data_IF_196233693590
#
_entry.id   IF_196233693590
#
_cell.length_a   1.000
_cell.length_b   1.000
_cell.length_c   1.000
_cell.angle_alpha   90.00
_cell.angle_beta   90.00
_cell.angle_gamma   90.00
#
_symmetry.space_group_name_H-M   'P 1'
#
loop_
_entity.id
_entity.type
_entity.pdbx_description
1 polymer ?
#
# COMPACT_ATOMS: atom_id res chain seq x y z
N UNK A 1 -20.08 31.09 -132.69
CA UNK A 1 -20.40 29.86 -132.93
C UNK A 1 -21.82 29.71 -134.71
N UNK A 2 -22.03 29.21 -135.06
CA UNK A 2 -23.20 29.35 -135.65
C UNK A 2 -23.51 27.68 -134.79
N UNK A 3 -25.19 27.89 -134.64
CA UNK A 3 -25.90 26.88 -134.09
C UNK A 3 -25.66 25.32 -134.70
N UNK A 4 -25.20 24.59 -134.13
CA UNK A 4 -24.79 23.01 -134.22
C UNK A 4 -25.91 22.06 -133.47
N UNK A 5 -26.39 21.62 -134.13
CA UNK A 5 -27.80 20.49 -134.08
C UNK A 5 -26.92 19.39 -133.50
N UNK A 6 -26.62 19.20 -131.91
CA UNK A 6 -25.96 17.92 -131.48
C UNK A 6 -27.42 16.79 -131.62
N UNK A 7 -26.78 16.07 -132.43
CA UNK A 7 -28.50 14.95 -132.25
C UNK A 7 -27.68 13.59 -130.92
N UNK A 8 -26.54 13.78 -130.76
CA UNK A 8 -26.55 12.63 -129.83
C UNK A 8 -25.45 13.16 -128.70
N UNK A 9 -25.74 13.14 -127.55
CA UNK A 9 -24.94 13.60 -126.27
C UNK A 9 -23.61 13.60 -126.11
N UNK A 10 -23.05 12.80 -127.16
CA UNK A 10 -21.78 11.93 -127.19
C UNK A 10 -20.97 12.89 -127.62
N UNK A 11 -21.48 14.40 -127.71
CA UNK A 11 -20.49 15.39 -128.75
C UNK A 11 -19.99 15.98 -128.14
N UNK A 12 -20.31 16.46 -126.65
CA UNK A 12 -19.65 17.84 -125.97
C UNK A 12 -18.41 17.46 -125.70
N UNK A 13 -17.31 17.89 -126.42
CA UNK A 13 -16.01 17.50 -126.46
C UNK A 13 -15.48 17.98 -125.33
N UNK A 14 -16.04 19.37 -124.54
CA UNK A 14 -15.48 20.09 -123.89
C UNK A 14 -16.49 21.06 -123.02
N UNK A 15 -16.42 21.38 -121.98
CA UNK A 15 -17.26 22.10 -121.09
C UNK A 15 -17.72 23.30 -121.74
N UNK A 16 -18.86 23.39 -121.70
CA UNK A 16 -19.47 24.22 -122.17
C UNK A 16 -19.27 25.88 -121.72
N UNK A 17 -18.86 26.92 -122.22
CA UNK A 17 -19.01 28.25 -121.35
C UNK A 17 -20.16 29.07 -120.38
N UNK A 18 -19.33 29.67 -119.46
CA UNK A 18 -20.37 30.16 -118.67
C UNK A 18 -22.01 30.81 -119.21
N UNK A 19 -21.87 31.31 -120.62
CA UNK A 19 -23.36 31.78 -121.26
C UNK A 19 -23.65 30.93 -122.23
N UNK A 20 -23.05 30.01 -122.65
CA UNK A 20 -23.76 29.08 -123.32
C UNK A 20 -24.81 28.05 -122.62
N UNK A 21 -25.89 27.91 -123.48
CA UNK A 21 -27.02 27.52 -123.74
C UNK A 21 -27.33 25.98 -124.24
N UNK A 22 -27.82 25.02 -123.13
CA UNK A 22 -28.61 23.98 -123.66
C UNK A 22 -29.80 24.19 -124.21
N UNK A 23 -29.97 23.83 -125.33
CA UNK A 23 -31.30 23.97 -125.93
C UNK A 23 -31.98 22.82 -125.99
N UNK A 24 -33.32 22.64 -125.07
CA UNK A 24 -34.38 21.84 -125.26
C UNK A 24 -35.33 21.84 -126.05
N UNK A 25 -35.62 21.06 -127.30
CA UNK A 25 -36.92 21.23 -127.83
C UNK A 25 -38.20 20.39 -127.48
N UNK A 26 -38.74 21.35 -127.14
CA UNK A 26 -40.53 21.06 -126.23
C UNK A 26 -41.18 20.33 -127.80
N UNK A 27 -41.18 18.89 -127.74
CA UNK A 27 -41.82 18.74 -129.06
C UNK A 27 -43.33 18.39 -129.02
N UNK A 28 -43.89 19.21 -127.78
CA UNK A 28 -45.40 18.96 -127.29
C UNK A 28 -46.28 20.35 -128.09
N UNK A 29 -44.87 21.61 -127.82
CA UNK A 29 -45.64 22.76 -127.99
C UNK A 29 -44.72 23.10 -129.00
N UNK A 30 -43.62 22.94 -129.45
CA UNK A 30 -42.39 23.25 -130.10
C UNK A 30 -42.37 24.62 -130.75
N UNK A 31 -41.76 24.62 -128.85
CA UNK A 31 -41.11 26.06 -128.45
C UNK A 31 -39.88 25.62 -128.01
N UNK A 32 -38.55 26.04 -127.87
CA UNK A 32 -36.78 25.96 -127.56
C UNK A 32 -37.34 26.42 -126.05
N UNK A 33 -36.64 25.63 -124.86
CA UNK A 33 -36.04 26.07 -124.13
C UNK A 33 -34.94 26.37 -123.57
N UNK A 34 -34.29 27.04 -123.10
CA UNK A 34 -33.20 27.31 -122.84
C UNK A 34 -32.85 26.84 -121.63
N UNK A 35 -31.62 25.98 -121.47
CA UNK A 35 -30.72 25.96 -119.56
C UNK A 35 -29.50 26.43 -119.70
N UNK A 36 -29.55 27.78 -119.19
CA UNK A 36 -27.98 27.81 -118.98
C UNK A 36 -26.96 27.11 -118.54
N UNK A 37 -26.19 26.98 -119.02
CA UNK A 37 -24.59 26.06 -118.22
C UNK A 37 -24.60 26.46 -117.09
N UNK A 38 -24.91 27.56 -116.41
CA UNK A 38 -24.38 28.30 -114.89
C UNK A 38 -25.50 27.42 -114.43
N UNK A 39 -26.65 26.94 -114.61
CA UNK A 39 -27.61 26.26 -113.90
C UNK A 39 -27.11 24.98 -113.67
N UNK A 40 -25.93 24.35 -114.31
CA UNK A 40 -25.54 22.73 -114.59
C UNK A 40 -24.52 22.92 -113.33
N UNK A 41 -24.67 21.84 -112.29
CA UNK A 41 -23.47 21.07 -111.35
C UNK A 41 -22.32 21.48 -112.22
N UNK A 42 -21.30 22.23 -112.11
CA UNK A 42 -19.52 21.65 -112.46
C UNK A 42 -19.33 21.79 -111.30
N UNK A 43 -18.69 20.53 -111.22
CA UNK A 43 -17.76 20.23 -109.92
C UNK A 43 -17.26 20.81 -109.09
N UNK A 44 -17.32 20.30 -107.95
CA UNK A 44 -16.46 21.25 -107.07
C UNK A 44 -17.16 22.05 -106.10
N UNK A 45 -17.74 23.06 -106.23
CA UNK A 45 -18.68 24.15 -105.03
C UNK A 45 -20.17 24.31 -106.34
N UNK A 46 -21.22 23.29 -105.52
CA UNK A 46 -22.76 23.55 -106.06
C UNK A 46 -23.12 24.66 -105.31
N UNK A 47 -22.64 26.26 -105.30
CA UNK A 47 -23.08 27.57 -104.49
C UNK A 47 -24.78 27.59 -104.89
N UNK A 48 -25.17 26.76 -106.07
CA UNK A 48 -27.15 26.71 -106.24
C UNK A 48 -28.00 26.12 -105.64
N UNK A 49 -26.92 24.74 -105.16
CA UNK A 49 -27.72 23.84 -104.36
C UNK A 49 -28.24 24.41 -102.85
N UNK A 50 -29.85 25.24 -103.19
CA UNK A 50 -30.29 25.87 -102.18
C UNK A 50 -30.94 25.00 -101.17
N UNK A 51 -31.02 23.78 -101.29
CA UNK A 51 -32.08 23.05 -100.53
C UNK A 51 -31.41 21.72 -100.94
N UNK A 52 -31.18 20.77 -100.31
CA UNK A 52 -30.66 19.33 -99.66
C UNK A 52 -31.78 18.32 -99.28
N UNK A 53 -32.62 18.87 -99.08
CA UNK A 53 -34.38 18.12 -98.68
C UNK A 53 -34.36 16.64 -98.72
N UNK A 54 -34.14 16.47 -100.05
CA UNK A 54 -34.01 15.31 -100.97
C UNK A 54 -32.83 14.08 -100.61
N UNK A 55 -32.23 14.64 -100.06
CA UNK A 55 -31.31 13.71 -99.41
C UNK A 55 -31.44 12.63 -98.21
N UNK A 56 -32.10 11.72 -98.06
CA UNK A 56 -32.48 10.57 -97.01
C UNK A 56 -31.06 9.67 -97.11
N UNK A 57 -30.23 9.68 -97.20
CA UNK A 57 -28.55 8.71 -97.38
C UNK A 57 -27.82 9.37 -96.57
N UNK A 58 -27.25 9.27 -95.75
CA UNK A 58 -26.07 9.95 -95.44
C UNK A 58 -24.69 9.88 -96.41
N UNK A 59 -24.40 10.99 -95.85
CA UNK A 59 -22.35 11.00 -97.17
C UNK A 59 -21.76 9.63 -96.29
N UNK A 60 -21.07 8.79 -96.86
CA UNK A 60 -20.58 7.59 -96.44
C UNK A 60 -19.32 8.13 -96.10
N UNK A 61 -18.66 7.38 -94.77
CA UNK A 61 -17.61 7.64 -93.94
C UNK A 61 -16.28 7.89 -94.86
N UNK A 62 -16.38 6.94 -96.54
CA UNK A 62 -15.41 7.17 -96.93
C UNK A 62 -15.19 8.52 -98.06
N UNK A 63 -16.04 9.47 -97.60
CA UNK A 63 -16.51 10.74 -98.12
C UNK A 63 -16.40 11.63 -97.53
N UNK A 64 -16.02 11.23 -95.66
CA UNK A 64 -16.18 12.33 -95.05
C UNK A 64 -17.36 12.69 -94.42
N UNK A 65 -18.11 11.66 -94.53
CA UNK A 65 -19.67 11.60 -93.45
C UNK A 65 -19.91 10.44 -92.61
N UNK A 66 -20.65 10.98 -91.43
CA UNK A 66 -20.55 10.09 -90.01
C UNK A 66 -20.96 8.91 -90.77
N UNK A 67 -21.87 8.86 -91.20
CA UNK A 67 -22.38 7.33 -91.81
C UNK A 67 -23.70 7.13 -91.25
N UNK A 68 -24.11 8.06 -90.62
CA UNK A 68 -25.52 8.55 -89.87
C UNK A 68 -25.98 9.89 -89.76
N UNK A 69 -27.76 9.35 -90.39
CA UNK A 69 -28.65 10.28 -90.54
C UNK A 69 -28.87 11.25 -89.72
N UNK A 70 -28.81 10.77 -88.46
CA UNK A 70 -29.19 11.70 -86.96
C UNK A 70 -28.46 11.28 -85.98
N UNK A 71 -28.13 11.54 -84.97
CA UNK A 71 -27.48 11.27 -83.89
C UNK A 71 -29.04 11.62 -82.39
N UNK A 72 -28.40 10.71 -81.60
CA UNK A 72 -29.21 10.47 -80.29
C UNK A 72 -29.20 12.31 -79.37
N UNK A 73 -29.63 12.93 -79.12
CA UNK A 73 -29.48 13.92 -77.91
C UNK A 73 -29.07 13.51 -76.91
N UNK A 74 -28.48 14.40 -76.30
CA UNK A 74 -27.01 14.03 -74.74
C UNK A 74 -26.72 12.44 -75.17
N UNK A 75 -26.27 11.79 -76.65
CA UNK A 75 -25.57 10.78 -76.82
C UNK A 75 -24.07 11.19 -77.03
N UNK A 76 -23.28 10.07 -76.50
CA UNK A 76 -21.39 10.33 -76.86
C UNK A 76 -21.28 9.92 -78.13
N UNK A 77 -20.72 10.73 -79.45
CA UNK A 77 -20.28 10.14 -80.14
C UNK A 77 -18.48 9.49 -80.28
N UNK A 78 -18.62 8.31 -80.84
CA UNK A 78 -17.49 7.38 -80.93
C UNK A 78 -16.99 6.91 -82.08
N UNK A 79 -15.85 7.33 -82.09
CA UNK A 79 -14.98 7.02 -83.48
C UNK A 79 -14.75 5.58 -83.41
N UNK A 80 -15.35 5.37 -84.95
CA UNK A 80 -15.31 4.11 -85.24
C UNK A 80 -14.33 2.99 -86.41
N UNK A 81 -12.95 3.92 -86.16
CA UNK A 81 -12.29 3.17 -87.54
C UNK A 81 -12.30 3.99 -88.83
N UNK A 82 -12.71 3.10 -89.45
CA UNK A 82 -13.48 2.98 -90.99
C UNK A 82 -14.53 2.88 -90.84
N UNK A 83 -15.38 2.24 -90.13
CA UNK A 83 -16.85 2.28 -90.09
C UNK A 83 -17.80 3.88 -89.33
N UNK A 84 -19.27 3.89 -89.75
CA UNK A 84 -19.79 4.69 -89.10
C UNK A 84 -19.22 5.17 -87.94
N UNK A 85 -19.84 6.26 -87.31
CA UNK A 85 -19.31 7.04 -85.79
C UNK A 85 -20.28 6.12 -85.20
N UNK A 86 -20.29 5.74 -84.02
CA UNK A 86 -20.55 5.05 -83.42
C UNK A 86 -21.34 6.01 -81.89
N UNK A 87 -22.37 5.86 -81.30
CA UNK A 87 -23.41 6.44 -80.04
C UNK A 87 -23.00 5.81 -79.41
N UNK A 88 -22.43 6.45 -77.64
CA UNK A 88 -23.41 6.04 -76.53
C UNK A 88 -24.19 6.45 -75.91
N UNK A 89 -25.31 6.38 -75.71
CA UNK A 89 -26.90 6.90 -75.22
C UNK A 89 -26.26 7.62 -74.54
N UNK A 90 -27.33 8.67 -74.27
CA UNK A 90 -26.77 9.03 -72.97
C UNK A 90 -26.70 8.91 -71.79
N UNK A 91 -25.84 8.73 -70.94
CA UNK A 91 -25.50 8.14 -69.40
C UNK A 91 -26.94 8.84 -68.37
N UNK A 92 -26.95 7.52 -67.55
CA UNK A 92 -27.87 8.37 -66.08
C UNK A 92 -27.25 9.23 -65.43
N UNK A 93 -27.95 10.00 -64.15
CA UNK A 93 -26.64 10.83 -63.31
C UNK A 93 -26.17 10.19 -62.19
N UNK A 94 -26.32 8.68 -62.30
CA UNK A 94 -25.95 7.67 -61.27
C UNK A 94 -25.14 7.10 -61.93
N UNK A 95 -24.22 7.17 -63.69
CA UNK A 95 -23.37 6.19 -63.94
C UNK A 95 -22.05 7.03 -64.37
N UNK A 96 -21.54 6.95 -64.22
CA UNK A 96 -19.93 6.81 -64.60
C UNK A 96 -19.67 6.17 -66.22
N UNK A 97 -18.91 7.09 -67.61
CA UNK A 97 -18.41 5.94 -68.55
C UNK A 97 -16.78 5.81 -68.34
N UNK A 98 -17.00 4.23 -68.23
CA UNK A 98 -15.83 3.85 -68.38
C UNK A 98 -15.15 2.97 -69.81
N UNK A 99 -13.83 3.07 -69.89
CA UNK A 99 -13.57 2.78 -71.31
C UNK A 99 -13.59 1.26 -71.87
N UNK A 100 -13.61 0.70 -72.93
CA UNK A 100 -13.89 -0.55 -72.66
C UNK A 100 -13.13 -1.79 -72.95
N UNK A 101 -11.94 -0.74 -73.42
CA UNK A 101 -10.51 -0.85 -73.35
C UNK A 101 -10.46 -0.74 -75.10
N UNK A 102 -9.56 -1.31 -75.71
CA UNK A 102 -9.48 -0.71 -77.39
C UNK A 102 -10.07 -1.54 -78.01
N UNK A 103 -10.53 -1.21 -78.89
CA UNK A 103 -11.84 -1.44 -80.00
C UNK A 103 -12.67 -1.95 -79.24
N UNK A 104 -13.09 -1.62 -78.27
CA UNK A 104 -14.72 -1.60 -77.65
C UNK A 104 -15.27 -0.90 -77.22
N UNK A 105 -16.26 -0.26 -77.35
CA UNK A 105 -17.22 1.08 -76.80
C UNK A 105 -16.94 1.52 -75.81
N UNK A 106 -17.11 2.44 -74.83
CA UNK A 106 -17.38 2.87 -73.69
C UNK A 106 -18.33 2.49 -73.10
N UNK A 107 -18.66 1.74 -71.76
CA UNK A 107 -19.63 1.48 -71.33
C UNK A 107 -20.42 2.72 -70.13
N UNK A 108 -21.47 3.04 -69.70
CA UNK A 108 -22.20 3.24 -68.27
C UNK A 108 -22.06 2.52 -67.43
N UNK A 109 -20.89 2.57 -66.33
CA UNK A 109 -21.62 1.36 -65.00
C UNK A 109 -21.91 2.32 -64.17
N UNK A 110 -23.09 1.59 -63.01
CA UNK A 110 -23.04 2.19 -61.89
C UNK A 110 -22.14 3.04 -61.24
N UNK A 111 -22.17 3.79 -60.41
CA UNK A 111 -21.09 4.72 -59.47
C UNK A 111 -21.58 4.11 -58.51
N UNK A 112 -20.52 3.83 -57.51
CA UNK A 112 -21.00 3.79 -55.98
C UNK A 112 -20.17 4.99 -55.41
N UNK A 113 -21.34 5.57 -54.75
CA UNK A 113 -20.86 6.89 -53.77
C UNK A 113 -21.61 7.91 -54.60
N UNK A 114 -22.52 8.25 -53.46
CA UNK A 114 -23.44 9.71 -53.88
C UNK A 114 -22.76 10.93 -53.94
N UNK A 115 -21.49 10.99 -54.54
CA UNK A 115 -20.26 12.23 -54.66
C UNK A 115 -19.83 12.42 -55.99
N UNK A 116 -18.86 13.67 -56.37
CA UNK A 116 -17.90 13.63 -56.79
C UNK A 116 -16.90 12.30 -57.23
N UNK A 117 -16.23 11.60 -58.09
CA UNK A 117 -15.21 10.61 -57.89
C UNK A 117 -14.35 10.96 -56.78
N UNK A 118 -13.50 10.26 -56.50
CA UNK A 118 -12.31 10.22 -55.58
C UNK A 118 -11.16 10.63 -56.29
N UNK A 119 -10.98 11.97 -56.68
CA UNK A 119 -10.17 12.26 -57.68
C UNK A 119 -9.60 13.97 -57.35
N UNK A 120 -10.48 14.55 -56.09
CA UNK A 120 -10.36 15.56 -55.46
C UNK A 120 -9.31 15.81 -54.32
N UNK A 121 -8.62 16.48 -54.34
CA UNK A 121 -7.73 17.29 -52.96
C UNK A 121 -8.83 17.04 -52.14
N UNK A 122 -8.67 16.27 -50.89
CA UNK A 122 -8.97 15.95 -49.42
C UNK A 122 -10.70 15.44 -49.92
N UNK A 123 -10.87 14.31 -50.42
CA UNK A 123 -12.24 13.74 -50.65
C UNK A 123 -12.67 13.81 -49.26
N UNK A 124 -14.00 13.91 -48.70
CA UNK A 124 -14.72 13.60 -47.95
C UNK A 124 -15.64 12.86 -48.15
N UNK A 125 -15.81 10.95 -47.29
CA UNK A 125 -16.64 10.25 -47.78
C UNK A 125 -17.70 10.40 -46.54
N UNK A 126 -18.64 10.63 -46.81
CA UNK A 126 -20.04 10.59 -45.85
C UNK A 126 -21.32 9.91 -46.41
N UNK A 127 -21.49 8.74 -46.27
CA UNK A 127 -22.70 7.38 -46.38
C UNK A 127 -22.78 7.66 -48.10
N UNK A 128 -22.49 6.69 -48.67
CA UNK A 128 -22.92 5.26 -47.98
C UNK A 128 -21.81 4.78 -46.48
N UNK A 129 -21.73 4.40 -45.68
CA UNK A 129 -20.68 3.56 -44.79
C UNK A 129 -19.66 2.92 -45.61
N UNK A 130 -18.39 2.76 -45.80
CA UNK A 130 -17.36 2.23 -46.74
C UNK A 130 -17.00 0.99 -46.83
N UNK A 131 -18.44 0.11 -45.78
CA UNK A 131 -18.13 -1.01 -45.59
C UNK A 131 -17.25 -1.68 -44.18
N UNK A 132 -16.83 -2.72 -44.08
CA UNK A 132 -15.30 -3.15 -43.46
C UNK A 132 -14.36 -3.38 -44.34
N UNK A 133 -13.39 -2.32 -44.09
CA UNK A 133 -12.55 -2.58 -45.14
C UNK A 133 -11.97 -4.34 -44.65
N UNK A 134 -11.58 -5.31 -45.75
CA UNK A 134 -10.87 -6.34 -45.19
C UNK A 134 -9.33 -6.17 -44.77
N UNK A 135 -9.06 -5.42 -45.10
CA UNK A 135 -7.39 -5.17 -45.28
C UNK A 135 -6.97 -3.10 -45.22
N UNK A 136 -6.39 -2.96 -44.17
CA UNK A 136 -5.41 -1.29 -44.95
C UNK A 136 -5.24 -0.65 -43.47
N UNK A 137 -3.59 -0.10 -43.68
CA UNK A 137 -3.42 0.78 -42.50
C UNK A 137 -3.86 2.44 -42.59
N UNK A 138 -4.40 2.60 -41.38
CA UNK A 138 -4.73 3.53 -41.57
C UNK A 138 -3.72 4.98 -40.35
N UNK A 139 -2.89 5.01 -40.92
CA UNK A 139 -1.75 5.66 -40.27
C UNK A 139 -2.38 6.92 -40.32
N UNK A 140 -3.11 7.50 -40.86
CA UNK A 140 -3.06 9.35 -40.92
C UNK A 140 -4.93 9.70 -40.77
N UNK A 141 -5.49 8.34 -40.56
CA UNK A 141 -6.45 8.86 -39.57
C UNK A 141 -6.75 9.19 -38.36
N UNK A 142 -6.89 10.07 -37.79
CA UNK A 142 -6.83 10.39 -36.45
C UNK A 142 -8.58 10.42 -35.71
N UNK A 143 -9.24 10.07 -36.36
CA UNK A 143 -11.11 9.37 -35.49
C UNK A 143 -10.83 8.78 -35.44
N UNK A 144 -10.30 7.69 -34.96
CA UNK A 144 -10.50 6.14 -34.83
C UNK A 144 -11.36 6.12 -33.74
N UNK A 145 -12.98 5.50 -33.72
CA UNK A 145 -13.05 5.23 -32.06
C UNK A 145 -12.73 3.81 -31.09
N UNK A 146 -12.12 4.27 -30.21
CA UNK A 146 -11.37 3.18 -29.56
C UNK A 146 -12.18 2.37 -28.93
N UNK A 147 -13.45 2.61 -28.39
CA UNK A 147 -14.18 2.14 -28.12
C UNK A 147 -15.37 0.80 -29.31
N UNK A 148 -15.07 0.65 -30.76
CA UNK A 148 -16.22 0.17 -31.48
C UNK A 148 -15.36 0.17 -32.78
N UNK A 149 -13.82 0.74 -33.00
CA UNK A 149 -13.23 0.60 -33.96
C UNK A 149 -11.70 -0.16 -34.11
N UNK A 150 -11.50 -0.27 -32.77
CA UNK A 150 -10.04 -1.69 -32.47
C UNK A 150 -11.11 -2.81 -31.86
N UNK A 151 -10.83 -4.14 -32.12
CA UNK A 151 -11.17 -5.10 -31.92
C UNK A 151 -9.75 -6.18 -31.15
N UNK A 152 -9.80 -6.36 -30.01
CA UNK A 152 -9.19 -7.54 -29.28
C UNK A 152 -8.39 -6.50 -28.40
N UNK A 153 -7.01 -6.52 -28.12
CA UNK A 153 -5.91 -6.05 -27.07
C UNK A 153 -5.71 -4.57 -27.71
N UNK A 154 -5.83 -3.25 -27.25
CA UNK A 154 -4.81 -2.08 -27.49
C UNK A 154 -3.26 -2.44 -26.92
N UNK A 155 -2.29 -2.54 -27.51
CA UNK A 155 -1.35 -2.75 -26.50
C UNK A 155 -0.48 -1.64 -25.84
N UNK A 156 0.55 -1.85 -25.18
CA UNK A 156 0.76 -0.97 -24.20
C UNK A 156 1.58 0.08 -24.56
N UNK A 157 2.06 -0.04 -25.59
CA UNK A 157 3.55 0.88 -26.14
C UNK A 157 2.33 1.92 -27.16
N UNK A 158 1.08 1.79 -27.12
CA UNK A 158 -0.21 2.23 -27.86
C UNK A 158 -0.96 3.13 -26.39
N UNK A 159 -0.77 2.70 -25.70
CA UNK A 159 -1.36 3.49 -24.60
C UNK A 159 -2.61 2.40 -23.93
N UNK A 160 -2.62 1.05 -24.21
CA UNK A 160 -3.53 0.42 -23.59
C UNK A 160 -3.10 -0.64 -22.01
N UNK A 161 -3.81 -1.28 -22.12
CA UNK A 161 -3.19 -1.80 -20.97
C UNK A 161 -2.32 -3.41 -21.21
N UNK A 162 -2.53 -3.48 -22.36
CA UNK A 162 -2.12 -5.13 -22.57
C UNK A 162 -2.91 -6.41 -22.64
N UNK A 163 -3.86 -6.13 -21.60
CA UNK A 163 -5.14 -7.09 -21.28
C UNK A 163 -6.54 -6.47 -21.80
N UNK A 164 -7.30 -7.94 -22.39
CA UNK A 164 -8.78 -7.32 -23.01
C UNK A 164 -9.66 -7.50 -21.69
N UNK A 165 -9.53 -7.57 -20.71
CA UNK A 165 -10.66 -7.92 -19.49
C UNK A 165 -9.82 -7.62 -18.06
N UNK A 166 -9.82 -7.39 -17.49
CA UNK A 166 -9.39 -7.21 -15.52
C UNK A 166 -10.21 -8.11 -14.89
N UNK A 167 -9.86 -8.37 -13.82
CA UNK A 167 -10.59 -9.11 -13.02
C UNK A 167 -10.92 -7.98 -11.67
N UNK A 168 -12.73 -8.23 -11.79
CA UNK A 168 -13.13 -6.65 -11.28
C UNK A 168 -12.98 -7.22 -9.76
N UNK A 169 -12.94 -5.95 -9.09
CA UNK A 169 -12.80 -5.35 -7.67
C UNK A 169 -10.69 -6.06 -7.76
N UNK A 170 -10.23 -6.70 -8.40
CA UNK A 170 -8.39 -7.08 -8.20
C UNK A 170 -7.70 -5.68 -8.30
N UNK A 171 -6.56 -5.77 -7.83
CA UNK A 171 -5.60 -4.63 -7.87
C UNK A 171 -4.91 -4.78 -8.43
N UNK A 172 -4.06 -3.83 -9.80
CA UNK A 172 -3.34 -3.95 -11.59
C UNK A 172 -1.98 -3.55 -10.81
N UNK A 173 -1.00 -4.65 -11.35
CA UNK A 173 0.22 -4.39 -11.16
C UNK A 173 0.60 -3.58 -12.61
N UNK A 174 1.80 -2.72 -12.51
CA UNK A 174 2.54 -2.41 -13.46
C UNK A 174 3.97 -3.10 -13.66
N UNK A 175 3.84 -3.86 -15.07
CA UNK A 175 4.81 -4.60 -15.50
C UNK A 175 5.85 -4.02 -16.50
N UNK A 176 6.10 -2.84 -16.26
CA UNK A 176 6.66 -1.61 -17.33
C UNK A 176 6.26 -1.65 -18.31
N UNK A 177 6.98 -2.33 -19.57
CA UNK A 177 6.36 -2.53 -21.22
C UNK A 177 5.73 -3.23 -21.13
N UNK A 178 5.75 -4.26 -20.45
CA UNK A 178 4.83 -5.51 -20.84
C UNK A 178 2.95 -5.04 -20.53
N UNK A 179 2.62 -6.01 -20.37
CA UNK A 179 0.63 -5.98 -20.44
C UNK A 179 0.49 -5.73 -18.86
N UNK A 180 -0.22 -5.11 -18.07
CA UNK A 180 -0.66 -5.01 -16.59
C UNK A 180 -0.81 -6.92 -16.13
N UNK A 181 -0.01 -6.99 -15.10
CA UNK A 181 -0.97 -7.90 -14.04
C UNK A 181 -1.34 -8.05 -12.95
N UNK A 182 -2.46 -8.77 -13.37
CA UNK A 182 -3.46 -8.75 -12.07
C UNK A 182 -3.59 -9.09 -11.26
N UNK A 183 -3.35 -8.89 -9.79
CA UNK A 183 -3.79 -10.02 -8.59
C UNK A 183 -5.87 -10.38 -8.66
N UNK A 184 -5.35 -11.27 -7.86
CA UNK A 184 -7.22 -11.66 -7.71
C UNK A 184 -7.53 -10.44 -6.26
N UNK A 185 -9.06 -10.68 -6.77
CA UNK A 185 -9.55 -9.59 -5.03
C UNK A 185 -9.34 -10.16 -3.66
N UNK A 186 -8.79 -9.61 -3.20
CA UNK A 186 -7.95 -9.37 -1.89
C UNK A 186 -9.14 -9.84 -0.72
N UNK A 187 -8.84 -11.04 0.13
CA UNK A 187 -9.48 -11.58 1.38
C UNK A 187 -9.60 -10.53 2.02
N UNK A 188 -10.79 -10.56 3.25
CA UNK A 188 -10.96 -9.92 4.22
C UNK A 188 -9.21 -10.61 5.07
N UNK A 189 -8.88 -8.77 5.80
CA UNK A 189 -7.94 -8.90 6.32
C UNK A 189 -6.93 -9.33 5.58
N UNK A 190 -6.79 -9.09 4.44
CA UNK A 190 -4.96 -9.00 3.25
C UNK A 190 -5.03 -7.57 2.92
N UNK A 191 -3.77 -7.79 3.13
CA UNK A 191 -3.50 -6.54 2.72
C UNK A 191 -2.59 -6.45 1.58
N UNK A 192 -1.62 -5.81 0.45
CA UNK A 192 -0.50 -5.87 -0.32
C UNK A 192 0.76 -5.11 0.37
N UNK A 193 1.64 -6.12 0.16
CA UNK A 193 2.83 -5.75 0.74
C UNK A 193 4.09 -5.95 -0.17
N UNK A 194 5.08 -5.15 -0.52
CA UNK A 194 6.13 -4.91 -1.58
C UNK A 194 7.32 -5.36 -0.73
N UNK A 195 8.09 -6.13 -1.34
CA UNK A 195 9.25 -6.61 -0.54
C UNK A 195 10.66 -5.81 -1.31
N UNK A 196 9.96 -4.75 -2.12
CA UNK A 196 11.70 -3.81 -2.89
C UNK A 196 11.95 -4.41 -3.92
N UNK A 197 11.71 -5.69 -4.66
CA UNK A 197 12.09 -6.58 -5.69
C UNK A 197 11.27 -7.09 -6.47
N UNK A 198 10.55 -7.68 -6.01
CA UNK A 198 9.35 -8.61 -6.80
C UNK A 198 8.13 -7.76 -7.28
N UNK A 199 6.98 -8.47 -7.71
CA UNK A 199 5.45 -7.75 -7.60
C UNK A 199 5.05 -7.95 -5.96
N UNK A 200 4.42 -6.82 -5.69
CA UNK A 200 3.46 -7.03 -4.33
C UNK A 200 2.71 -8.25 -4.16
N UNK A 201 2.49 -8.62 -3.13
CA UNK A 201 2.50 -10.28 -2.62
C UNK A 201 1.03 -9.80 -1.60
N UNK A 202 -0.26 -10.30 -2.09
CA UNK A 202 -1.20 -10.42 -0.51
C UNK A 202 -0.80 -10.95 0.28
N UNK A 203 -0.59 -10.71 1.08
CA UNK A 203 -0.58 -11.15 2.82
C UNK A 203 -1.35 -10.79 3.63
N UNK A 204 -1.93 -11.80 4.52
CA UNK A 204 -2.86 -11.88 6.05
C UNK A 204 -1.70 -12.21 7.27
N UNK A 205 -2.28 -12.08 8.45
CA UNK A 205 -2.37 -12.58 9.25
C UNK A 205 -0.91 -12.52 10.00
N UNK A 206 0.08 -13.80 10.66
CA UNK A 206 1.02 -13.14 11.08
C UNK A 206 2.16 -13.03 10.20
N UNK A 207 2.42 -13.17 8.51
CA UNK A 207 3.06 -12.80 7.64
C UNK A 207 3.18 -11.03 6.99
N UNK A 208 1.39 -10.61 7.23
CA UNK A 208 1.62 -9.16 7.00
C UNK A 208 2.40 -8.71 7.83
N UNK A 209 1.80 -8.94 9.65
CA UNK A 209 2.51 -8.23 10.23
C UNK A 209 4.09 -8.56 10.63
N UNK A 210 4.81 -9.54 10.01
CA UNK A 210 5.79 -9.60 10.04
C UNK A 210 6.58 -8.29 9.14
N UNK A 211 5.98 -8.57 8.12
CA UNK A 211 6.75 -7.87 6.65
C UNK A 211 6.06 -6.33 6.61
N UNK A 212 4.92 -5.70 7.60
CA UNK A 212 4.84 -4.76 8.03
C UNK A 212 5.74 -4.08 9.03
N UNK A 213 6.11 -4.66 9.83
CA UNK A 213 7.39 -4.37 11.49
C UNK A 213 6.35 -4.44 11.88
N UNK A 214 5.30 -5.14 12.17
CA UNK A 214 4.30 -4.98 13.54
C UNK A 214 4.50 -6.13 14.25
N UNK A 215 5.49 -5.94 15.39
CA UNK A 215 6.12 -6.65 16.45
C UNK A 215 6.61 -8.25 16.13
N UNK A 216 8.01 -8.62 15.40
CA UNK A 216 8.38 -9.82 14.82
C UNK A 216 8.97 -10.35 15.97
N UNK A 217 9.69 -9.27 16.80
CA UNK A 217 10.16 -9.56 18.39
C UNK A 217 10.30 -8.07 19.14
N UNK A 218 10.28 -7.53 20.26
CA UNK A 218 11.10 -7.35 21.45
C UNK A 218 10.88 -5.70 21.37
N UNK A 219 11.11 -4.66 20.33
CA UNK A 219 11.07 -3.29 20.64
C UNK A 219 9.83 -2.90 19.76
N UNK A 220 8.92 -2.59 19.52
CA UNK A 220 8.30 -1.86 18.71
C UNK A 220 7.85 -0.64 19.56
N UNK A 221 9.46 0.16 19.23
CA UNK A 221 9.50 1.73 19.33
C UNK A 221 8.26 2.93 19.09
N UNK A 222 7.50 1.88 18.33
CA UNK A 222 6.53 3.11 17.96
C UNK A 222 4.64 2.67 18.70
N UNK A 223 5.13 1.77 19.52
CA UNK A 223 4.33 1.99 20.41
C UNK A 223 4.67 2.02 21.87
N UNK A 224 4.23 3.85 21.65
CA UNK A 224 4.17 4.71 22.24
C UNK A 224 3.06 4.88 23.40
N UNK A 225 2.37 3.86 23.07
CA UNK A 225 1.06 3.78 24.33
C UNK A 225 0.92 2.16 24.38
N UNK A 226 0.28 1.70 25.38
CA UNK A 226 -0.28 0.43 25.87
C UNK A 226 -1.12 0.60 26.39
N UNK A 227 -2.39 2.02 26.06
CA UNK A 227 -3.47 2.11 26.98
C UNK A 227 -4.68 1.53 26.49
N UNK A 228 -4.46 0.88 25.43
CA UNK A 228 -5.70 -0.19 24.52
C UNK A 228 -5.39 -1.48 25.11
N UNK A 229 -4.10 -2.12 25.60
CA UNK A 229 -4.44 -3.29 26.25
C UNK A 229 -5.57 -3.19 28.00
N UNK A 230 -6.54 -3.38 27.73
CA UNK A 230 -7.42 -3.41 28.74
C UNK A 230 -6.72 -4.53 29.60
N UNK A 231 -7.16 -5.09 31.11
CA UNK A 231 -6.64 -5.75 31.85
C UNK A 231 -6.59 -7.67 31.25
N UNK A 232 -7.57 -8.10 30.38
CA UNK A 232 -7.61 -9.06 29.25
C UNK A 232 -6.19 -9.28 28.64
N UNK A 233 -5.84 -8.40 28.55
CA UNK A 233 -4.60 -8.60 27.09
C UNK A 233 -2.97 -9.05 27.51
N UNK A 234 -2.80 -9.02 28.46
CA UNK A 234 -1.63 -9.45 29.46
C UNK A 234 -1.87 -10.79 30.39
N UNK A 235 -1.72 -11.59 30.01
CA UNK A 235 -1.81 -12.33 30.96
C UNK A 235 -0.52 -12.50 32.21
N UNK A 236 -1.67 -12.40 33.46
CA UNK A 236 -0.62 -12.43 34.61
C UNK A 236 1.06 -13.33 34.80
N UNK A 237 0.43 -14.64 34.49
CA UNK A 237 1.49 -15.42 34.08
C UNK A 237 2.53 -15.42 33.17
N UNK A 238 2.75 -14.24 32.07
CA UNK A 238 3.80 -14.19 31.64
C UNK A 238 4.41 -12.75 32.65
N UNK A 239 3.55 -12.08 33.35
CA UNK A 239 4.65 -11.29 34.11
C UNK A 239 5.34 -12.12 34.97
N UNK A 240 4.51 -12.85 35.39
CA UNK A 240 5.59 -14.02 36.11
C UNK A 240 6.48 -14.50 35.66
N UNK A 241 6.45 -15.23 34.66
CA UNK A 241 7.46 -15.57 33.85
C UNK A 241 9.11 -14.74 33.83
N UNK A 242 8.28 -13.34 33.16
CA UNK A 242 8.80 -12.03 32.75
C UNK A 242 9.74 -11.59 34.22
N UNK A 243 9.07 -11.98 35.22
CA UNK A 243 9.85 -11.48 36.85
C UNK A 243 10.88 -12.61 36.81
N UNK A 244 10.99 -14.22 35.92
CA UNK A 244 11.19 -15.31 36.84
C UNK A 244 12.70 -15.46 35.91
N UNK A 245 12.54 -14.94 34.71
CA UNK A 245 13.90 -15.04 33.69
C UNK A 245 14.49 -13.36 33.81
N UNK A 246 14.58 -12.59 34.58
CA UNK A 246 14.98 -11.54 34.71
C UNK A 246 16.12 -11.57 36.48
N UNK A 247 16.89 -12.22 35.84
CA UNK A 247 17.80 -12.67 36.98
C UNK A 247 19.12 -11.76 37.71
N UNK A 248 18.28 -10.49 36.90
CA UNK A 248 19.11 -8.94 37.36
C UNK A 248 18.33 -8.07 37.75
N UNK A 249 17.13 -8.28 38.29
CA UNK A 249 17.09 -6.91 38.94
C UNK A 249 17.51 -6.88 40.65
N UNK A 250 18.81 -6.24 40.37
CA UNK A 250 19.41 -5.56 41.60
C UNK A 250 18.22 -4.96 42.14
N UNK A 251 18.61 -5.20 43.84
CA UNK A 251 17.26 -4.91 44.50
C UNK A 251 17.27 -3.01 44.76
N UNK A 252 17.72 -2.36 43.86
CA UNK A 252 17.75 -0.78 43.65
C UNK A 252 16.18 -0.64 42.82
N UNK A 253 15.74 -1.72 41.62
CA UNK A 253 14.60 -1.67 40.34
C UNK A 253 13.21 -2.04 40.81
N UNK A 254 13.28 -2.71 42.26
CA UNK A 254 11.55 -3.08 42.50
C UNK A 254 11.32 -2.20 43.62
N UNK A 255 11.29 -1.20 43.45
CA UNK A 255 10.26 -0.11 44.52
C UNK A 255 9.01 -0.09 43.56
N UNK A 256 8.06 -0.98 43.97
CA UNK A 256 6.80 -1.06 42.95
C UNK A 256 6.04 0.29 43.15
N UNK A 257 6.22 0.73 41.83
CA UNK A 257 4.82 2.02 41.56
C UNK A 257 3.35 0.97 41.70
N UNK A 258 2.42 1.64 42.11
CA UNK A 258 1.30 1.35 41.64
C UNK A 258 0.43 -0.06 42.24
N UNK A 259 0.05 -0.51 43.41
CA UNK A 259 -0.62 -0.29 44.10
C UNK A 259 -1.15 -0.84 45.22
N UNK A 260 -0.99 0.02 46.35
CA UNK A 260 -0.84 0.14 47.43
C UNK A 260 -1.31 -1.53 48.85
N UNK A 261 -1.38 -2.46 48.09
CA UNK A 261 -1.63 -3.41 48.64
C UNK A 261 -1.14 -4.90 47.90
N UNK A 262 -0.20 -4.83 47.01
CA UNK A 262 0.36 -6.05 46.93
C UNK A 262 1.79 -5.74 46.84
N UNK A 263 2.70 -4.54 46.31
CA UNK A 263 4.21 -4.88 46.56
C UNK A 263 4.29 -4.51 47.98
N UNK A 264 3.90 -4.54 48.77
CA UNK A 264 4.09 -4.49 50.28
C UNK A 264 4.26 -5.95 50.83
N UNK A 265 3.38 -6.69 50.74
CA UNK A 265 3.09 -7.89 50.92
C UNK A 265 4.48 -8.62 51.29
N UNK A 266 5.78 -8.60 50.82
CA UNK A 266 7.12 -9.12 50.79
C UNK A 266 7.89 -8.55 52.09
N UNK A 267 7.06 -6.35 52.57
CA UNK A 267 7.08 -6.11 53.51
C UNK A 267 6.34 -6.59 54.91
N UNK A 268 4.99 -7.55 54.53
CA UNK A 268 4.23 -7.69 55.66
C UNK A 268 4.11 -9.03 55.61
N UNK A 269 4.89 -9.99 55.56
CA UNK A 269 5.04 -11.53 55.53
C UNK A 269 6.21 -12.23 56.84
N UNK A 270 6.23 -11.02 57.77
CA UNK A 270 7.09 -11.41 59.08
C UNK A 270 6.06 -12.57 59.97
N UNK A 271 6.44 -13.46 60.65
CA UNK A 271 5.59 -14.29 61.39
C UNK A 271 5.14 -13.52 62.31
N UNK A 272 4.13 -13.92 62.85
CA UNK A 272 3.29 -13.36 64.43
C UNK A 272 4.45 -13.01 64.81
N UNK A 273 4.40 -11.03 65.43
CA UNK A 273 5.47 -11.02 66.32
C UNK A 273 6.87 -10.26 65.59
N UNK A 274 7.26 -10.56 64.73
CA UNK A 274 8.65 -10.11 64.19
C UNK A 274 8.37 -8.63 63.46
N UNK A 275 9.46 -7.77 63.84
CA UNK A 275 9.67 -6.46 62.83
C UNK A 275 10.12 -6.56 62.53
N UNK A 276 10.69 -5.22 61.05
CA UNK A 276 11.60 -5.30 60.52
C UNK A 276 12.80 -4.90 61.07
N UNK A 277 14.07 -4.83 60.84
CA UNK A 277 14.98 -4.76 61.25
C UNK A 277 16.18 -4.50 60.53
N UNK A 278 17.36 -3.83 60.72
CA UNK A 278 18.59 -4.10 60.35
C UNK A 278 19.29 -5.66 60.81
N UNK A 279 19.80 -5.99 59.70
CA UNK A 279 20.87 -7.39 60.59
C UNK A 279 22.50 -7.21 61.24
N UNK A 280 22.17 -8.10 61.97
CA UNK A 280 23.28 -7.57 63.33
C UNK A 280 24.91 -7.24 62.34
N UNK A 281 25.06 -7.48 60.81
CA UNK A 281 26.33 -7.27 60.26
C UNK A 281 25.67 -5.92 59.75
N UNK A 282 24.64 -5.42 59.67
CA UNK A 282 24.48 -3.95 59.48
C UNK A 282 24.63 -3.66 57.70
N UNK A 283 24.60 -5.01 56.91
CA UNK A 283 24.29 -5.04 55.15
C UNK A 283 22.91 -5.75 54.89
N UNK A 284 21.49 -5.85 55.51
CA UNK A 284 20.69 -6.24 55.03
C UNK A 284 19.50 -5.92 55.72
N UNK A 285 18.05 -6.24 55.47
CA UNK A 285 17.18 -6.02 56.61
C UNK A 285 16.44 -7.66 56.61
N UNK A 286 16.06 -7.66 58.02
CA UNK A 286 15.60 -9.12 58.74
C UNK A 286 14.40 -8.89 59.48
N UNK A 287 14.08 -10.10 59.55
CA UNK A 287 12.89 -9.71 60.38
C UNK A 287 12.84 -10.39 61.37
N UNK A 288 12.80 -9.92 62.90
CA UNK A 288 13.44 -10.36 64.16
C UNK A 288 12.38 -9.75 65.31
N UNK A 289 12.39 -10.25 66.32
CA UNK A 289 12.09 -9.85 67.57
C UNK A 289 12.68 -8.48 67.72
N UNK A 290 11.84 -7.49 68.35
CA UNK A 290 12.41 -6.15 68.58
C UNK A 290 12.98 -6.38 70.09
N UNK A 291 12.17 -7.32 70.98
CA UNK A 291 12.73 -7.62 72.40
C UNK A 291 12.97 -8.92 72.82
N UNK A 292 13.84 -9.15 73.17
CA UNK A 292 14.39 -11.34 74.26
C UNK A 292 14.33 -10.82 75.44
N UNK A 293 13.34 -11.55 75.70
CA UNK A 293 14.48 -11.52 77.51
C UNK A 293 14.84 -13.08 77.64
N UNK A 294 16.07 -12.72 78.05
CA UNK A 294 16.84 -14.21 78.31
C UNK A 294 16.89 -14.17 79.94
N UNK A 295 16.76 -15.65 80.63
CA UNK A 295 17.16 -15.21 82.36
C UNK A 295 18.10 -16.34 82.20
N UNK A 296 18.65 -16.14 83.46
CA UNK A 296 20.21 -16.49 84.21
C UNK A 296 19.43 -16.86 85.71
N UNK A 297 21.19 -17.59 86.24
CA UNK A 297 21.63 -17.65 87.95
C UNK A 297 22.85 -17.79 88.00
N UNK A 298 22.73 -17.08 89.43
CA UNK A 298 24.35 -16.22 89.55
C UNK A 298 24.84 -17.29 91.09
N UNK A 299 25.26 -18.41 91.58
CA UNK A 299 25.62 -18.72 92.56
C UNK A 299 26.11 -17.64 93.32
N UNK A 300 25.34 -17.61 94.53
CA UNK A 300 26.21 -16.31 95.68
C UNK A 300 27.58 -16.76 96.06
N UNK A 301 28.08 -17.94 95.95
CA UNK A 301 29.38 -18.39 96.59
C UNK A 301 30.48 -18.13 95.27
N UNK A 302 30.28 -17.78 93.99
CA UNK A 302 30.75 -18.32 92.77
C UNK A 302 31.90 -16.93 92.71
N UNK A 303 33.50 -16.96 92.74
CA UNK A 303 34.11 -16.40 92.61
C UNK A 303 34.06 -15.49 91.57
N UNK A 304 34.86 -14.24 91.73
CA UNK A 304 34.91 -13.35 90.73
C UNK A 304 35.24 -13.62 89.64
N UNK A 305 35.08 -12.95 88.23
CA UNK A 305 35.26 -13.69 86.87
C UNK A 305 33.94 -12.69 86.13
N UNK A 306 34.19 -13.26 84.78
CA UNK A 306 33.30 -13.14 83.36
C UNK A 306 32.81 -13.96 83.28
N UNK A 307 31.22 -14.08 82.70
CA UNK A 307 30.14 -14.56 81.82
C UNK A 307 29.76 -14.34 80.42
N UNK A 308 29.41 -14.96 79.95
CA UNK A 308 28.43 -14.34 78.07
C UNK A 308 27.45 -15.23 79.20
N UNK A 309 26.19 -14.12 78.84
CA UNK A 309 24.61 -14.52 78.75
C UNK A 309 24.18 -14.44 77.15
N UNK A 310 23.99 -15.64 77.18
CA UNK A 310 23.66 -15.91 75.23
C UNK A 310 22.29 -16.40 75.09
N UNK A 311 21.93 -15.93 74.01
CA UNK A 311 20.26 -16.00 73.31
C UNK A 311 19.80 -15.27 73.19
N UNK A 312 20.29 -13.79 72.75
CA UNK A 312 19.14 -12.57 72.25
C UNK A 312 18.71 -12.71 70.71
N UNK A 313 19.92 -13.93 70.18
CA UNK A 313 19.33 -13.98 68.67
C UNK A 313 20.20 -12.62 67.67
N UNK A 314 20.50 -11.49 68.32
CA UNK A 314 20.97 -10.55 68.15
C UNK A 314 21.98 -9.88 68.93
N UNK A 315 22.96 -9.09 68.68
CA UNK A 315 23.36 -8.15 69.13
C UNK A 315 22.59 -6.43 70.01
N UNK A 316 22.16 -6.89 71.23
CA UNK A 316 21.30 -5.64 71.98
C UNK A 316 22.37 -4.03 71.91
N UNK A 317 21.22 -3.10 71.90
CA UNK A 317 21.56 -1.89 71.70
C UNK A 317 21.48 -1.10 73.42
N UNK A 318 21.04 -2.15 73.84
CA UNK A 318 20.50 -1.24 75.27
C UNK A 318 19.64 -2.74 75.99
N UNK A 319 20.01 -3.08 77.78
CA UNK A 319 19.23 -3.52 78.59
C UNK A 319 18.68 -2.96 79.48
N UNK A 320 17.65 -3.94 80.42
CA UNK A 320 17.36 -3.78 81.50
C UNK A 320 17.36 -5.24 81.99
N UNK A 321 17.74 -5.22 83.15
CA UNK A 321 17.92 -5.90 83.80
C UNK A 321 17.36 -6.65 85.16
N UNK A 322 17.00 -7.63 85.52
CA UNK A 322 16.13 -7.55 86.75
C UNK A 322 16.78 -9.30 87.49
N UNK A 323 17.02 -8.48 88.83
CA UNK A 323 17.48 -9.39 89.69
C UNK A 323 17.06 -9.96 90.80
N UNK A 324 17.10 -10.60 91.67
CA UNK A 324 16.45 -11.37 92.61
C UNK A 324 17.06 -12.53 93.90
N UNK A 325 17.45 -12.07 94.82
CA UNK A 325 17.93 -13.49 95.81
C UNK A 325 16.63 -13.00 96.97
N UNK A 326 15.96 -13.85 97.53
CA UNK A 326 15.14 -13.79 98.52
C UNK A 326 14.43 -12.43 98.49
N UNK A 327 14.50 -11.65 99.42
CA UNK A 327 13.37 -10.32 99.53
C UNK A 327 14.04 -9.24 98.98
N UNK A 328 15.53 -9.03 98.31
CA UNK A 328 15.73 -8.06 97.96
C UNK A 328 15.79 -8.34 95.90
N UNK A 329 15.44 -7.26 95.62
CA UNK A 329 15.57 -6.74 94.25
C UNK A 329 16.13 -5.84 93.56
N UNK A 330 16.77 -6.12 92.21
CA UNK A 330 18.04 -5.20 91.91
C UNK A 330 17.03 -5.00 90.12
N UNK A 331 16.91 -3.59 90.03
CA UNK A 331 16.54 -3.20 88.50
C UNK A 331 17.60 -2.67 87.87
N UNK A 332 18.42 -2.97 86.61
CA UNK A 332 19.17 -2.21 86.30
C UNK A 332 19.42 -2.02 84.65
N UNK A 333 19.78 -0.93 84.12
CA UNK A 333 19.87 -0.52 82.56
C UNK A 333 21.03 -0.50 82.54
N UNK A 334 21.68 -0.96 81.32
CA UNK A 334 22.79 -0.36 80.69
C UNK A 334 22.62 -0.03 79.18
N UNK A 335 23.65 0.70 78.27
CA UNK A 335 23.63 0.65 77.04
C UNK A 335 24.88 0.41 76.46
N UNK A 336 26.43 -0.08 77.54
CA UNK A 336 27.79 0.58 77.35
C UNK A 336 27.83 2.04 77.57
N UNK A 337 27.65 3.23 77.49
CA UNK A 337 27.44 4.72 77.77
C UNK A 337 27.14 4.63 79.71
N UNK A 338 26.30 3.97 79.53
CA UNK A 338 25.21 4.25 80.80
C UNK A 338 25.13 2.80 81.77
N UNK A 339 25.67 3.12 82.74
CA UNK A 339 25.21 1.85 83.50
C UNK A 339 24.99 2.53 85.65
N UNK A 340 23.64 1.67 85.35
CA UNK A 340 23.24 1.79 86.69
C UNK A 340 21.85 0.69 87.49
N UNK A 341 21.94 0.41 88.24
CA UNK A 341 21.14 -0.70 89.23
C UNK A 341 20.24 -0.17 90.22
N UNK A 342 19.43 -0.15 90.40
CA UNK A 342 18.44 0.47 91.60
C UNK A 342 18.82 -0.77 92.83
N UNK A 343 19.16 -1.18 93.41
CA UNK A 343 18.96 -2.48 94.73
C UNK A 343 17.68 -1.73 95.91
N UNK A 344 16.89 -2.96 95.75
CA UNK A 344 15.88 -2.91 97.00
C UNK A 344 16.36 -3.76 98.07
N UNK A 345 16.48 -3.43 99.57
CA UNK A 345 16.41 -4.74 99.88
C UNK A 345 16.45 -4.85 101.71
N UNK A 346 16.36 -5.96 101.89
CA UNK A 346 15.89 -5.93 103.99
C UNK A 346 17.12 -6.05 104.21
N UNK A 347 17.89 -4.76 105.40
CA UNK A 347 18.95 -5.06 106.01
C UNK A 347 17.73 -4.72 107.33
N UNK A 348 17.73 -6.16 107.87
CA UNK A 348 16.75 -6.07 109.72
C UNK A 348 16.75 -4.80 110.31
N UNK A 349 15.67 -4.26 110.55
CA UNK A 349 14.60 -4.31 110.13
C UNK A 349 13.84 -3.18 109.60
N UNK A 350 14.76 -3.06 108.06
CA UNK A 350 14.39 -1.54 107.34
C UNK A 350 14.45 -1.97 106.32
N UNK A 351 13.59 -1.88 105.39
CA UNK A 351 13.73 -1.20 103.97
C UNK A 351 14.46 -0.47 103.09
N UNK A 352 15.38 -0.77 102.81
CA UNK A 352 16.68 -0.03 101.84
C UNK A 352 16.38 0.23 100.67
N UNK A 353 16.90 1.39 100.54
CA UNK A 353 17.54 1.22 98.63
C UNK A 353 18.59 2.17 98.45
N UNK A 354 18.96 1.70 97.78
CA UNK A 354 20.60 1.97 97.18
C UNK A 354 20.82 2.44 95.35
N UNK A 355 21.16 3.18 95.18
CA UNK A 355 21.25 3.13 93.60
C UNK A 355 22.92 3.48 93.45
N UNK A 356 23.46 2.30 92.36
CA UNK A 356 24.83 2.12 91.84
C UNK A 356 24.85 2.67 90.17
N UNK A 357 25.71 3.87 90.28
CA UNK A 357 25.81 4.09 88.56
C UNK A 357 26.65 3.37 88.46
N UNK A 358 27.41 2.33 88.29
CA UNK A 358 28.45 1.58 88.08
C UNK A 358 28.50 0.34 87.85
N UNK A 359 27.25 -0.03 88.43
CA UNK A 359 26.94 -1.63 88.13
C UNK A 359 25.82 -1.62 87.18
N UNK A 360 25.64 -2.64 86.54
CA UNK A 360 24.81 -2.89 85.44
C UNK A 360 23.70 -3.64 86.14
N UNK A 361 24.13 -5.05 87.20
CA UNK A 361 23.34 -5.38 88.25
C UNK A 361 23.48 -5.49 89.78
N UNK A 362 22.85 -6.16 90.47
CA UNK A 362 23.32 -6.41 91.84
C UNK A 362 22.36 -7.32 92.49
N UNK A 363 23.46 -8.77 93.03
CA UNK A 363 22.14 -9.48 93.45
C UNK A 363 22.82 -9.28 95.21
N UNK A 364 21.77 -9.48 96.13
CA UNK A 364 22.25 -9.12 97.68
C UNK A 364 21.26 -10.11 98.30
N UNK A 365 22.46 -10.31 99.05
CA UNK A 365 21.49 -11.44 100.37
C UNK A 365 21.73 -11.42 100.91
N UNK A 366 23.08 -10.63 102.34
CA UNK A 366 22.81 -9.57 103.05
C UNK A 366 24.21 -8.47 103.06
N UNK A 367 24.59 -7.84 103.77
CA UNK A 367 25.74 -6.66 103.80
C UNK A 367 26.89 -7.15 104.04
N UNK A 368 27.73 -7.36 102.95
CA UNK A 368 28.95 -8.02 102.81
C UNK A 368 28.99 -9.44 101.50
N UNK A 369 27.99 -10.00 101.62
CA UNK A 369 27.40 -11.08 100.87
C UNK A 369 26.71 -10.84 99.46
N UNK A 370 27.16 -10.07 98.58
CA UNK A 370 26.78 -9.41 97.01
C UNK A 370 27.71 -10.29 96.16
N UNK A 371 27.25 -10.22 94.65
CA UNK A 371 27.27 -10.92 93.47
C UNK A 371 27.02 -9.23 92.47
N UNK A 372 27.94 -8.43 92.28
CA UNK A 372 27.57 -7.45 91.65
C UNK A 372 28.34 -7.40 90.48
N UNK A 373 27.43 -7.28 89.16
CA UNK A 373 27.84 -7.64 87.82
C UNK A 373 27.40 -6.17 87.28
N UNK A 374 28.64 -5.98 85.99
CA UNK A 374 28.71 -4.72 85.03
C UNK A 374 28.66 -5.40 83.80
N UNK A 375 27.91 -5.10 83.12
CA UNK A 375 28.56 -5.21 81.65
C UNK A 375 29.14 -4.64 80.77
N UNK A 376 30.56 -5.33 80.26
CA UNK A 376 31.43 -4.97 79.73
C UNK A 376 31.36 -4.32 78.58
N UNK A 377 30.94 -5.29 77.54
CA UNK A 377 30.51 -5.69 75.96
C UNK A 377 29.20 -6.11 75.70
N UNK A 378 28.65 -5.37 74.72
CA UNK A 378 27.43 -6.35 73.82
C UNK A 378 27.91 -6.97 72.78
N UNK A 379 28.07 -8.18 72.88
CA UNK A 379 28.56 -9.33 72.00
C UNK A 379 26.66 -9.73 70.32
N UNK A 380 27.54 -10.36 70.04
CA UNK A 380 26.87 -10.64 68.94
C UNK A 380 25.14 -11.36 69.08
N UNK A 381 25.16 -12.47 69.93
CA UNK A 381 24.19 -12.74 71.09
C UNK A 381 23.52 -12.63 72.16
N UNK A 382 24.19 -11.87 73.01
CA UNK A 382 24.15 -11.47 73.99
C UNK A 382 25.03 -10.46 74.81
N UNK A 383 25.59 -10.10 76.30
CA UNK A 383 25.86 -9.37 77.02
C UNK A 383 27.17 -10.45 77.51
N UNK A 384 28.50 -9.80 78.01
CA UNK A 384 29.42 -10.20 78.54
C UNK A 384 28.97 -9.60 80.17
N UNK A 385 28.36 -10.04 81.17
CA UNK A 385 28.76 -9.54 82.75
C UNK A 385 30.54 -9.52 83.42
N UNK A 386 31.00 -8.89 83.54
CA UNK A 386 31.91 -8.58 84.54
C UNK A 386 31.44 -9.29 86.31
N UNK A 387 31.66 -10.12 86.90
CA UNK A 387 31.08 -10.36 88.16
C UNK A 387 32.18 -10.67 89.46
N UNK A 388 31.91 -9.42 90.34
CA UNK A 388 32.82 -9.06 91.60
C UNK A 388 31.96 -9.88 92.37
N UNK A 389 32.73 -10.98 93.25
CA UNK A 389 31.77 -11.33 94.68
C UNK A 389 32.33 -10.34 95.52
N UNK A 390 31.24 -9.72 96.84
CA UNK A 390 31.71 -8.80 97.82
C UNK A 390 31.76 -9.68 99.09
N UNK A 391 32.90 -9.15 99.46
CA UNK A 391 32.75 -9.69 101.30
C UNK A 391 32.88 -11.14 101.48
N UNK A 392 31.69 -11.93 102.26
CA UNK A 392 32.27 -13.56 102.40
C UNK A 392 31.62 -14.26 101.98
N UNK A 393 31.70 -15.99 101.33
CA UNK A 393 30.87 -16.95 101.06
C UNK A 393 29.28 -16.63 101.06
N UNK A 394 28.38 -16.92 100.61
CA UNK A 394 27.03 -17.04 100.97
C UNK A 394 26.51 -18.24 100.00
N UNK A 395 25.48 -19.16 100.95
CA UNK A 395 24.55 -20.00 100.36
C UNK A 395 23.40 -19.50 100.19
N UNK A 396 23.36 -19.91 98.24
CA UNK A 396 22.12 -20.10 97.76
C UNK A 396 22.87 -19.66 96.46
N UNK A 397 21.58 -18.91 95.70
CA UNK A 397 21.58 -18.75 94.11
C UNK A 397 20.54 -17.71 93.59
N UNK A 398 21.32 -16.65 93.22
CA UNK A 398 20.19 -15.55 92.45
C UNK A 398 19.95 -15.78 91.30
N UNK A 399 18.86 -15.00 91.29
CA UNK A 399 18.11 -15.45 89.66
C UNK A 399 18.27 -13.44 89.16
N UNK A 400 18.22 -13.72 87.62
CA UNK A 400 18.08 -12.29 87.05
C UNK A 400 17.56 -13.13 85.55
N UNK A 401 16.73 -12.07 85.05
CA UNK A 401 16.78 -11.67 83.84
C UNK A 401 16.66 -10.74 83.22
N UNK A 402 17.63 -10.44 81.92
CA UNK A 402 17.63 -9.68 81.30
C UNK A 402 16.89 -9.53 79.89
N UNK A 403 16.37 -8.20 79.50
CA UNK A 403 15.47 -7.99 78.64
C UNK A 403 16.69 -7.07 77.26
N UNK A 404 16.82 -7.97 76.14
CA UNK A 404 17.63 -7.06 75.13
C UNK A 404 17.06 -6.55 74.74
N UNK A 405 17.15 -4.93 74.26
CA UNK A 405 16.33 -4.24 72.94
C UNK A 405 17.54 -4.47 71.68
N UNK A 406 16.49 -4.60 70.70
CA UNK A 406 17.20 -4.62 69.07
C UNK A 406 17.83 -3.55 68.92
#
# INVERSE_FOLDING_TARGET
MGDVKISELTALVANPASDDYFVILDTSVLTTKKLAASYMATSGENSNITSLTGMTTPLTVAQGGTGQVTLADGGIVIGNATGGVEVVAAGATTTILVGGGAATKPVWTTATGSGAPVRATSPTLVTPALGTPSSGTLTSCTGLPLTTGITGTLAVGNGGTGATTLTDGGVLLGSGTGAITAMAVLADGEIIVGDGTTDPVAESGATARTSLGAAVSGANDDITSMTGLDDAGIPLAKIADALSAAANLTAEALIVGDDGAKGIKALALGAANLKLFINAAGDGLEYANGIKVISGTRAMDAATGTVDVTGFGFKPSAVIILAENGNSISVGFDDTTTNYCVLSYFDTPTYKYAVNTSNSIEIFQSVGKEQIGEITVFIADGVTISWTRVGATAAGTGYFAILGFR
#
